data_IF_731112191659
#
_entry.id   IF_731112191659
#
_cell.length_a   1.000
_cell.length_b   1.000
_cell.length_c   1.000
_cell.angle_alpha   90.00
_cell.angle_beta   90.00
_cell.angle_gamma   90.00
#
_symmetry.space_group_name_H-M   'P 1'
#
loop_
_entity.id
_entity.type
_entity.pdbx_description
1 polymer ?
#
# COMPACT_ATOMS: atom_id res chain seq x y z
N UNK A 1 9.61 10.27 4.63
CA UNK A 1 10.02 9.47 3.79
C UNK A 1 11.28 9.60 2.71
N UNK A 2 12.29 9.96 3.47
CA UNK A 2 13.71 9.44 2.58
C UNK A 2 13.66 8.63 1.20
N UNK A 3 14.08 8.90 0.35
CA UNK A 3 14.05 8.04 -0.77
C UNK A 3 15.81 7.76 -1.09
N UNK A 4 16.02 6.03 -0.86
CA UNK A 4 17.29 6.22 -0.73
C UNK A 4 18.24 5.69 -2.26
N UNK A 5 18.96 6.33 -2.57
CA UNK A 5 20.22 5.51 -3.25
C UNK A 5 20.19 4.07 -2.49
N UNK A 6 19.92 3.07 -2.63
CA UNK A 6 20.10 1.82 -2.34
C UNK A 6 21.72 1.24 -2.94
N UNK A 7 22.29 1.58 -3.96
CA UNK A 7 23.16 1.15 -5.25
C UNK A 7 22.94 -0.77 -5.51
N UNK A 8 21.99 -0.84 -4.61
CA UNK A 8 21.57 -2.39 -5.37
C UNK A 8 20.59 -2.48 -6.60
N UNK A 9 21.03 -3.47 -7.00
CA UNK A 9 20.35 -3.90 -8.13
C UNK A 9 18.52 -4.03 -7.94
N UNK A 10 17.71 -3.77 -9.18
CA UNK A 10 16.41 -3.97 -8.80
C UNK A 10 16.27 -5.54 -8.70
N UNK A 11 16.47 -6.45 -8.99
CA UNK A 11 16.76 -7.92 -8.89
C UNK A 11 16.94 -8.48 -7.52
N UNK A 12 18.17 -7.76 -6.74
CA UNK A 12 18.48 -8.13 -5.58
C UNK A 12 17.31 -7.61 -4.61
N UNK A 13 16.56 -6.59 -4.57
CA UNK A 13 15.39 -6.00 -4.36
C UNK A 13 14.02 -6.38 -3.83
N UNK A 14 13.92 -7.23 -5.26
CA UNK A 14 12.65 -7.71 -5.49
C UNK A 14 12.32 -8.78 -4.35
N UNK A 15 13.24 -9.95 -3.63
CA UNK A 15 12.91 -10.39 -2.76
C UNK A 15 12.61 -9.53 -1.36
N UNK A 16 11.59 -9.42 -0.42
CA UNK A 16 11.32 -8.70 0.33
C UNK A 16 11.77 -9.12 1.75
N UNK A 17 12.60 -10.25 1.70
CA UNK A 17 13.19 -11.15 2.91
C UNK A 17 14.86 -11.21 2.07
N UNK A 18 15.03 -10.30 0.98
CA UNK A 18 16.52 -10.53 0.73
C UNK A 18 17.03 -9.82 1.35
N UNK A 19 18.84 -10.17 1.49
CA UNK A 19 20.15 -9.48 2.15
C UNK A 19 20.13 -7.78 1.80
N UNK A 20 19.80 -7.07 0.01
CA UNK A 20 19.64 -5.62 -0.22
C UNK A 20 19.06 -5.19 0.71
N UNK A 21 18.09 -5.36 1.36
CA UNK A 21 16.70 -5.12 2.06
C UNK A 21 17.97 -4.61 3.57
N UNK A 22 18.73 -5.31 4.01
CA UNK A 22 19.53 -5.33 5.34
C UNK A 22 20.12 -3.98 5.40
N UNK A 23 19.86 -3.73 6.55
CA UNK A 23 20.74 -2.17 6.46
C UNK A 23 20.44 -0.69 6.14
N UNK A 24 19.59 -0.75 5.10
CA UNK A 24 18.67 0.28 4.49
C UNK A 24 17.51 0.75 5.76
N UNK A 25 17.76 1.93 5.99
CA UNK A 25 16.85 2.37 6.84
C UNK A 25 15.36 2.78 6.65
N UNK A 26 14.29 2.48 7.19
CA UNK A 26 12.91 2.93 6.54
C UNK A 26 12.22 3.76 7.78
N UNK A 27 11.14 4.26 7.73
CA UNK A 27 10.41 4.74 9.05
C UNK A 27 8.95 4.03 9.22
N UNK A 28 9.13 3.42 10.58
CA UNK A 28 7.72 3.14 11.06
C UNK A 28 6.39 4.21 10.94
N UNK A 29 5.71 3.95 10.06
CA UNK A 29 4.40 4.76 10.06
C UNK A 29 3.16 4.21 10.49
N UNK A 30 2.62 5.29 11.25
CA UNK A 30 1.40 4.58 12.39
C UNK A 30 0.25 4.35 11.55
N UNK A 31 -0.77 3.91 11.42
CA UNK A 31 -1.97 3.47 10.97
C UNK A 31 -2.97 3.73 11.78
N UNK A 32 -4.16 4.43 11.00
CA UNK A 32 -5.37 3.89 11.93
C UNK A 32 -6.81 3.56 11.01
N UNK A 33 -8.27 3.10 11.78
CA UNK A 33 -8.55 2.70 10.81
C UNK A 33 -9.44 3.79 9.78
N UNK A 34 -9.54 3.25 8.77
CA UNK A 34 -10.37 4.19 7.44
C UNK A 34 -11.32 4.67 8.08
N UNK A 35 -12.17 6.16 8.05
CA UNK A 35 -13.19 6.36 8.43
C UNK A 35 -14.38 5.68 7.91
N UNK A 36 -15.04 5.22 8.66
CA UNK A 36 -16.38 4.38 8.07
C UNK A 36 -17.57 5.53 7.88
N UNK A 37 -17.38 7.11 8.42
CA UNK A 37 -18.58 8.10 8.09
C UNK A 37 -18.21 8.11 6.38
N UNK A 38 -18.61 7.75 5.29
CA UNK A 38 -18.75 7.98 4.18
C UNK A 38 -18.22 6.99 3.32
N UNK A 39 -18.46 5.72 3.93
CA UNK A 39 -17.94 4.61 2.94
C UNK A 39 -19.27 4.59 2.03
N UNK A 40 -19.12 4.17 0.65
CA UNK A 40 -20.16 4.17 0.03
C UNK A 40 -21.41 3.26 -0.38
N UNK A 41 -21.33 1.75 0.52
CA UNK A 41 -21.81 1.12 0.86
C UNK A 41 -22.60 1.49 2.06
N UNK A 42 -24.11 1.31 2.07
CA UNK A 42 -25.12 1.41 3.24
C UNK A 42 -24.62 0.33 4.36
N UNK A 43 -24.36 -0.78 3.61
CA UNK A 43 -24.40 -1.80 4.20
C UNK A 43 -23.34 -1.43 5.59
N UNK A 44 -22.48 -1.53 4.91
CA UNK A 44 -20.61 -1.44 5.69
C UNK A 44 -20.80 0.22 6.48
N UNK A 45 -21.31 0.96 6.05
CA UNK A 45 -21.61 2.31 7.15
C UNK A 45 -22.79 1.70 8.68
N UNK A 46 -23.61 0.89 7.69
CA UNK A 46 -24.23 0.49 8.88
C UNK A 46 -24.01 -0.67 10.04
N UNK A 47 -23.18 -1.69 9.33
CA UNK A 47 -22.59 -2.32 10.12
C UNK A 47 -21.55 -1.95 11.20
N UNK A 48 -20.98 -1.08 10.74
CA UNK A 48 -19.64 -0.71 11.29
C UNK A 48 -19.81 0.48 12.40
N UNK A 49 -20.93 1.10 12.37
CA UNK A 49 -21.42 2.52 13.43
C UNK A 49 -20.15 2.74 14.34
N UNK A 50 -20.19 0.99 14.83
CA UNK A 50 -19.30 1.24 15.86
C UNK A 50 -17.95 1.77 16.11
N UNK A 51 -17.38 1.82 14.39
CA UNK A 51 -15.95 1.78 14.32
C UNK A 51 -15.73 -0.04 13.58
N UNK A 52 -14.70 0.76 12.47
CA UNK A 52 -14.11 -0.42 11.83
C UNK A 52 -13.43 -1.51 12.45
N UNK A 53 -13.40 -2.45 11.85
CA UNK A 53 -12.34 -3.65 12.24
C UNK A 53 -10.78 -3.31 12.95
N UNK A 54 -10.22 -3.67 13.82
CA UNK A 54 -8.76 -3.49 14.20
C UNK A 54 -7.99 -4.30 13.18
N UNK A 55 -6.95 -3.37 12.36
CA UNK A 55 -5.77 -4.31 11.88
C UNK A 55 -4.55 -3.96 12.30
N UNK A 56 -3.74 -3.82 11.60
CA UNK A 56 -1.98 -3.49 11.72
C UNK A 56 -2.50 -1.78 12.28
N UNK A 57 -1.61 -1.33 13.47
CA UNK A 57 -1.40 0.26 14.04
C UNK A 57 -0.01 0.63 13.28
N UNK A 58 0.28 0.05 12.69
CA UNK A 58 1.86 0.49 12.11
C UNK A 58 1.95 -0.25 10.96
N UNK A 59 3.37 0.26 10.08
CA UNK A 59 4.00 0.08 8.80
C UNK A 59 5.04 0.24 8.78
N UNK A 60 6.12 -0.56 8.75
CA UNK A 60 7.38 0.16 8.46
C UNK A 60 7.10 -0.08 6.63
N UNK A 61 8.29 1.27 6.35
CA UNK A 61 8.30 1.40 4.92
C UNK A 61 9.95 1.97 4.81
N UNK A 62 10.13 1.37 3.35
CA UNK A 62 11.33 1.77 3.13
C UNK A 62 11.53 2.02 1.60
N UNK A 63 11.54 3.20 1.57
CA UNK A 63 11.46 3.73 0.03
C UNK A 63 13.30 3.89 -0.63
N UNK A 64 13.34 3.59 -1.81
CA UNK A 64 14.41 3.24 -2.50
C UNK A 64 14.54 3.75 -4.30
N UNK A 65 15.31 3.98 -4.56
CA UNK A 65 15.88 4.08 -6.13
C UNK A 65 16.91 2.80 -6.09
N UNK A 66 16.54 1.93 -6.95
CA UNK A 66 17.53 0.92 -7.62
C UNK A 66 18.71 1.43 -8.23
N UNK A 67 20.32 0.90 -8.11
CA UNK A 67 20.89 1.55 -8.94
C UNK A 67 20.73 1.31 -10.75
N UNK A 68 19.35 0.04 -11.05
CA UNK A 68 19.28 0.45 -12.10
C UNK A 68 17.76 1.67 -12.55
N UNK A 69 17.76 2.35 -11.35
CA UNK A 69 16.76 3.23 -11.88
C UNK A 69 15.52 3.54 -11.14
N UNK A 70 15.24 2.17 -10.74
CA UNK A 70 14.03 2.01 -10.44
C UNK A 70 13.50 2.44 -9.09
N UNK A 71 12.29 2.60 -9.23
CA UNK A 71 11.53 3.60 -7.33
C UNK A 71 10.96 2.05 -6.94
N UNK A 72 11.28 1.91 -6.13
CA UNK A 72 10.81 0.63 -5.45
C UNK A 72 10.41 0.76 -3.54
N UNK A 73 9.60 0.48 -3.11
CA UNK A 73 8.69 0.40 -1.98
C UNK A 73 9.03 -0.81 -1.00
N UNK A 74 8.85 -0.97 -0.09
CA UNK A 74 8.83 -1.94 0.55
C UNK A 74 7.95 -1.80 1.63
N UNK A 75 7.15 -2.54 2.22
CA UNK A 75 5.73 -2.31 2.95
C UNK A 75 6.38 -3.88 4.38
N UNK A 76 6.36 -3.50 5.24
CA UNK A 76 6.46 -4.49 5.74
C UNK A 76 5.24 -4.35 7.79
N UNK A 77 4.43 -5.58 7.79
CA UNK A 77 3.47 -5.15 9.08
C UNK A 77 3.00 -5.92 9.97
N UNK A 78 3.08 -6.54 10.70
CA UNK A 78 2.24 -7.20 12.25
C UNK A 78 1.37 -8.37 11.44
N UNK A 79 1.55 -9.25 11.48
CA UNK A 79 -0.04 -9.72 10.88
C UNK A 79 0.20 -11.31 11.92
N UNK A 80 -1.15 -11.79 12.27
CA UNK A 80 -1.09 -13.29 13.11
C UNK A 80 -1.31 -14.59 12.51
N UNK A 81 -1.84 -14.39 11.54
CA UNK A 81 -1.97 -15.55 10.08
C UNK A 81 -1.93 -15.06 8.74
N UNK A 82 -1.20 -15.29 7.74
CA UNK A 82 -1.35 -15.20 6.37
C UNK A 82 -2.86 -15.36 5.99
N UNK A 83 -3.61 -14.47 5.77
CA UNK A 83 -5.06 -14.27 5.12
C UNK A 83 -4.58 -14.68 3.24
N UNK A 84 -4.87 -15.72 2.77
CA UNK A 84 -4.33 -15.62 1.46
C UNK A 84 -5.93 -15.94 0.58
N UNK A 85 -6.85 -16.77 1.58
CA UNK A 85 -7.67 -17.11 0.23
C UNK A 85 -9.18 -15.97 0.32
N UNK A 86 -9.49 -15.75 -0.78
CA UNK A 86 -10.76 -15.09 -1.71
C UNK A 86 -12.07 -16.03 -1.16
N UNK A 87 -13.18 -15.82 -0.85
CA UNK A 87 -13.97 -16.27 -0.95
C UNK A 87 -15.42 -15.43 -0.17
N UNK A 88 -16.55 -16.12 -0.08
CA UNK A 88 -17.95 -15.52 0.42
C UNK A 88 -17.70 -15.19 1.78
N UNK A 89 -16.76 -15.63 2.90
CA UNK A 89 -16.61 -14.82 3.84
C UNK A 89 -14.93 -15.15 4.66
N UNK A 90 -14.52 -15.45 3.10
CA UNK A 90 -13.01 -15.01 3.42
C UNK A 90 -12.04 -14.12 2.96
N UNK A 91 -11.55 -12.69 3.49
CA UNK A 91 -10.84 -11.68 2.52
C UNK A 91 -9.54 -12.02 3.00
N UNK A 92 -8.80 -11.71 1.58
CA UNK A 92 -7.28 -11.78 2.17
C UNK A 92 -7.04 -10.76 2.15
N UNK A 93 -5.58 -10.75 3.18
CA UNK A 93 -4.69 -9.14 3.38
C UNK A 93 -4.12 -8.73 2.35
N UNK A 94 -4.42 -7.38 1.88
CA UNK A 94 -4.05 -6.72 1.01
C UNK A 94 -3.16 -5.37 1.44
N UNK A 95 -2.06 -4.92 0.82
CA UNK A 95 -1.84 -3.65 0.92
C UNK A 95 -1.44 -2.94 -0.91
N UNK A 96 -1.70 -1.38 0.00
CA UNK A 96 -1.51 -0.21 -0.83
C UNK A 96 -0.72 0.85 -0.75
N UNK A 97 -0.11 1.36 -1.81
CA UNK A 97 0.69 2.61 -1.68
C UNK A 97 -0.19 3.69 -2.56
N UNK A 98 -1.13 4.93 -2.12
CA UNK A 98 -1.76 5.83 -3.15
C UNK A 98 -0.51 6.79 -3.26
N UNK A 99 -0.87 7.43 -4.27
CA UNK A 99 0.10 8.91 -5.18
C UNK A 99 -0.89 9.64 -5.31
N UNK A 100 -1.04 11.05 -5.13
CA UNK A 100 -1.74 11.85 -5.45
C UNK A 100 -1.27 11.94 -7.14
N UNK A 101 -1.86 11.72 -8.24
CA UNK A 101 -1.74 12.01 -9.92
C UNK A 101 -1.54 13.53 -10.01
N UNK A 102 -2.22 14.91 -8.80
CA UNK A 102 -1.84 15.96 -9.30
C UNK A 102 -1.89 16.42 -8.21
N UNK A 103 -1.37 17.57 -8.29
CA UNK A 103 -1.66 18.44 -6.67
C UNK A 103 -1.74 17.74 -5.88
N UNK A 104 -2.03 18.54 -4.79
CA UNK A 104 -2.88 18.11 -3.14
C UNK A 104 -4.09 17.18 -2.97
N UNK A 105 -4.11 16.18 -3.57
CA UNK A 105 -5.39 15.16 -3.83
C UNK A 105 -5.70 15.17 -2.69
N UNK A 106 -7.41 14.94 -1.96
CA UNK A 106 -7.53 15.12 -0.91
C UNK A 106 -7.51 13.75 -0.56
N UNK A 107 -6.89 13.06 0.48
CA UNK A 107 -6.12 11.90 1.21
C UNK A 107 -7.33 11.10 1.42
N UNK A 108 -8.64 11.28 2.18
CA UNK A 108 -9.23 10.72 2.88
C UNK A 108 -10.94 10.38 2.02
N UNK A 109 -10.41 10.84 0.62
CA UNK A 109 -12.00 10.95 -0.13
C UNK A 109 -11.03 10.17 -1.26
N UNK A 110 -9.75 9.85 -1.05
CA UNK A 110 -9.33 8.92 -2.31
C UNK A 110 -9.30 10.06 -3.58
N UNK A 111 -9.12 11.20 -3.76
CA UNK A 111 -8.82 12.19 -4.57
C UNK A 111 -10.65 12.44 -4.78
N UNK A 112 -10.78 13.19 -6.05
CA UNK A 112 -11.64 14.12 -6.61
C UNK A 112 -11.52 13.91 -8.37
N UNK A 113 -12.39 14.52 -9.11
CA UNK A 113 -12.54 14.59 -10.39
C UNK A 113 -11.04 15.29 -10.87
N UNK A 114 -10.91 15.98 -10.03
CA UNK A 114 -10.46 17.20 -10.70
C UNK A 114 -8.78 16.66 -9.99
N UNK A 115 -8.71 16.22 -9.16
CA UNK A 115 -7.17 15.71 -8.23
C UNK A 115 -7.28 13.95 -8.08
N UNK A 116 -6.87 13.42 -9.30
CA UNK A 116 -6.98 11.41 -8.96
C UNK A 116 -5.87 11.87 -8.15
N UNK A 117 -6.30 10.27 -7.76
CA UNK A 117 -4.88 9.38 -7.08
C UNK A 117 -4.94 8.11 -7.83
N UNK A 118 -3.44 7.62 -7.62
CA UNK A 118 -3.43 6.48 -8.34
C UNK A 118 -2.62 5.54 -7.65
N UNK A 119 -2.80 4.33 -7.10
CA UNK A 119 -2.34 3.15 -6.11
C UNK A 119 -2.05 2.06 -6.90
N UNK A 120 -1.18 1.36 -5.93
CA UNK A 120 -0.26 0.46 -6.29
C UNK A 120 -0.94 -0.81 -5.33
N UNK A 121 -1.45 -1.45 -5.67
CA UNK A 121 -2.41 -2.48 -5.02
C UNK A 121 -1.83 -3.81 -5.11
N UNK A 122 -1.58 -4.44 -3.62
CA UNK A 122 -1.01 -6.21 -3.35
C UNK A 122 -2.17 -6.60 -3.23
N UNK A 123 -2.34 -8.06 -3.57
CA UNK A 123 -3.15 -9.62 -2.55
C UNK A 123 -2.05 -10.57 -3.05
N UNK A 124 -2.16 -11.67 -1.14
CA UNK A 124 -1.23 -12.57 -2.14
C UNK A 124 -1.83 -14.15 -2.39
N UNK A 125 -3.22 -13.96 -2.99
CA UNK A 125 -3.93 -14.26 -4.22
C UNK A 125 -4.04 -14.59 -5.44
N UNK A 126 -3.15 -13.64 -5.70
CA UNK A 126 -2.93 -12.22 -6.97
C UNK A 126 -2.13 -12.92 -7.88
N UNK A 127 -1.36 -14.28 -7.28
CA UNK A 127 -0.03 -15.10 -7.63
C UNK A 127 1.27 -13.88 -8.25
N UNK A 128 1.01 -12.37 -7.12
CA UNK A 128 2.13 -11.39 -7.47
C UNK A 128 1.99 -10.22 -8.31
N UNK A 129 0.72 -10.29 -8.86
CA UNK A 129 0.24 -9.10 -9.53
C UNK A 129 0.29 -7.92 -8.52
N UNK A 130 1.04 -6.60 -9.37
CA UNK A 130 0.85 -5.30 -8.80
C UNK A 130 -0.14 -4.71 -9.33
N UNK A 131 -1.55 -4.07 -8.89
CA UNK A 131 -2.62 -3.95 -9.80
C UNK A 131 -2.46 -2.29 -9.74
N UNK A 132 -2.32 -1.86 -10.90
CA UNK A 132 -2.85 -0.24 -11.21
C UNK A 132 -4.28 0.14 -10.66
N UNK A 133 -4.38 0.84 -10.28
CA UNK A 133 -5.73 1.38 -10.01
C UNK A 133 -5.72 3.20 -10.10
N UNK A 134 -6.65 4.23 -10.11
CA UNK A 134 -7.03 5.19 -10.12
C UNK A 134 -8.10 5.36 -9.42
N UNK A 135 -8.57 6.86 -8.48
CA UNK A 135 -9.57 6.98 -7.77
C UNK A 135 -10.10 8.63 -7.93
N UNK A 136 -10.93 8.77 -8.16
CA UNK A 136 -11.27 10.03 -8.51
C UNK A 136 -12.50 10.79 -7.17
N UNK A 137 -12.30 9.89 -5.95
CA UNK A 137 -13.38 9.86 -5.17
C UNK A 137 -13.50 8.71 -4.43
N UNK A 138 -14.32 8.41 -2.85
CA UNK A 138 -14.86 7.26 -2.85
C UNK A 138 -15.56 6.30 -3.61
N UNK A 139 -15.39 4.73 -3.83
CA UNK A 139 -16.33 4.30 -4.75
C UNK A 139 -15.74 4.36 -6.30
N UNK A 140 -14.81 5.31 -6.65
CA UNK A 140 -14.53 5.48 -8.06
C UNK A 140 -13.65 4.70 -8.18
N UNK A 141 -12.82 3.71 -7.82
CA UNK A 141 -11.83 3.00 -8.11
C UNK A 141 -11.68 2.18 -9.01
N UNK A 142 -10.69 1.92 -10.33
CA UNK A 142 -10.80 1.87 -11.50
C UNK A 142 -9.20 1.39 -12.04
N UNK A 143 -9.53 0.28 -12.57
CA UNK A 143 -7.92 -0.27 -13.29
C UNK A 143 -7.37 0.61 -13.66
N UNK A 144 -6.19 1.16 -13.62
CA UNK A 144 -5.09 2.07 -14.50
C UNK A 144 -4.31 1.00 -15.70
N UNK A 145 -3.86 1.53 -16.33
CA UNK A 145 -2.22 0.53 -16.96
C UNK A 145 -1.46 1.06 -16.48
N UNK A 146 -0.86 0.01 -15.80
CA UNK A 146 0.45 -0.12 -14.58
C UNK A 146 1.95 -0.55 -15.17
N UNK A 147 2.18 -0.33 -16.53
CA UNK A 147 3.34 -0.66 -17.24
C UNK A 147 4.73 -0.27 -16.47
N UNK A 148 4.98 -1.89 -15.93
CA UNK A 148 6.56 -1.77 -15.33
C UNK A 148 6.30 -2.09 -13.74
N UNK A 149 4.97 -1.87 -13.69
CA UNK A 149 4.45 -2.33 -12.20
C UNK A 149 4.33 -3.40 -11.88
N UNK A 150 5.70 -4.13 -10.89
CA UNK A 150 5.28 -5.54 -10.19
C UNK A 150 5.36 -5.41 -8.75
N UNK A 151 4.64 -6.51 -7.81
CA UNK A 151 4.77 -6.78 -6.80
C UNK A 151 5.16 -8.29 -6.14
N UNK A 152 6.19 -7.93 -5.04
CA UNK A 152 6.77 -9.70 -4.62
C UNK A 152 6.23 -9.46 -2.74
N UNK A 153 5.90 -10.90 -2.91
CA UNK A 153 5.94 -10.77 -0.85
C UNK A 153 6.19 -12.00 -0.39
N UNK A 154 6.38 -11.75 0.99
CA UNK A 154 6.75 -12.75 1.41
C UNK A 154 6.07 -12.74 2.91
N UNK A 155 5.61 -13.99 3.95
CA UNK A 155 5.10 -13.83 5.00
C UNK A 155 6.31 -14.77 5.76
N UNK A 156 6.53 -13.91 7.15
CA UNK A 156 7.43 -14.84 7.49
C UNK A 156 7.36 -14.08 9.19
N UNK A 157 7.57 -15.00 10.11
CA UNK A 157 7.90 -14.60 11.67
C UNK A 157 6.09 -13.80 12.54
N UNK A 158 5.19 -13.66 11.87
CA UNK A 158 3.87 -13.35 12.21
C UNK A 158 3.91 -11.72 11.38
N UNK A 159 4.79 -11.59 10.14
CA UNK A 159 4.83 -10.30 9.54
C UNK A 159 4.42 -10.79 8.24
N UNK A 160 3.62 -9.96 7.41
CA UNK A 160 3.85 -9.67 5.78
C UNK A 160 5.09 -8.75 5.77
N UNK A 161 5.37 -9.28 4.52
CA UNK A 161 6.54 -8.17 3.50
C UNK A 161 6.18 -7.65 2.42
N UNK A 162 5.97 -7.20 1.65
CA UNK A 162 5.68 -6.45 -0.16
C UNK A 162 6.64 -5.66 -0.67
N UNK A 163 7.19 -5.62 -1.21
CA UNK A 163 7.81 -4.77 -2.11
C UNK A 163 6.89 -4.47 -3.41
N UNK A 164 6.87 -3.20 -3.25
CA UNK A 164 6.70 -2.62 -5.05
C UNK A 164 7.50 -2.08 -5.51
N UNK A 165 7.62 -2.35 -7.18
CA UNK A 165 8.44 -1.95 -8.05
C UNK A 165 7.84 -0.85 -9.33
N UNK A 166 8.41 0.15 -9.29
CA UNK A 166 7.82 0.96 -10.52
C UNK A 166 9.12 1.24 -11.48
N UNK A 167 8.85 -0.05 -12.65
CA UNK A 167 10.67 0.07 -13.74
C UNK A 167 10.85 1.51 -14.48
N UNK A 168 11.85 2.09 -14.19
CA UNK A 168 11.90 3.50 -14.68
C UNK A 168 11.42 4.69 -14.00
N UNK A 169 10.38 4.62 -13.44
CA UNK A 169 9.52 5.14 -12.50
C UNK A 169 9.98 6.68 -11.98
N UNK A 170 9.74 7.82 -11.90
CA UNK A 170 9.78 8.90 -10.89
C UNK A 170 8.98 8.58 -9.70
N UNK A 171 9.62 9.46 -8.56
CA UNK A 171 9.06 9.32 -7.28
C UNK A 171 7.99 10.68 -6.97
N UNK A 172 7.37 9.60 -6.67
CA UNK A 172 5.71 10.32 -7.00
C UNK A 172 5.34 11.72 -5.86
N UNK A 173 6.95 12.15 -5.43
CA UNK A 173 7.07 13.27 -4.26
C UNK A 173 6.02 12.85 -2.82
N UNK A 174 5.00 13.01 -3.02
CA UNK A 174 4.35 12.48 -1.69
C UNK A 174 3.37 10.50 -1.39
N UNK A 175 3.34 9.92 -0.75
CA UNK A 175 2.84 8.63 -0.70
C UNK A 175 1.98 8.24 0.61
N UNK A 176 1.06 7.83 0.59
CA UNK A 176 -0.12 7.21 1.71
C UNK A 176 -0.21 5.53 1.58
N UNK A 177 0.35 5.17 2.90
CA UNK A 177 0.09 3.66 2.95
C UNK A 177 -1.59 3.22 3.38
N UNK A 178 -1.78 1.85 2.73
CA UNK A 178 -3.14 1.38 3.53
C UNK A 178 -2.80 0.06 3.46
N UNK A 179 -3.45 -0.89 4.52
CA UNK A 179 -3.05 -2.20 4.70
C UNK A 179 -4.62 -3.03 5.59
N UNK A 180 -4.85 -4.52 5.17
CA UNK A 180 -6.18 -5.36 5.36
C UNK A 180 -5.27 -6.24 5.61
N UNK A 181 -6.15 -6.38 6.49
CA UNK A 181 -6.05 -7.56 7.85
C UNK A 181 -6.99 -8.38 7.36
N UNK A 182 -7.51 -9.55 6.84
CA UNK A 182 -8.24 -10.52 6.56
C UNK A 182 -9.19 -11.11 7.17
N UNK A 183 -8.37 -11.54 7.73
CA UNK A 183 -9.08 -12.12 8.82
C UNK A 183 -10.16 -11.33 10.23
N UNK A 184 -9.63 -10.17 10.42
CA UNK A 184 -10.50 -9.40 11.17
C UNK A 184 -11.53 -8.29 10.03
N UNK A 185 -11.69 -9.01 8.87
CA UNK A 185 -13.19 -8.84 8.09
C UNK A 185 -12.83 -7.70 7.32
N UNK A 186 -11.33 -6.67 7.23
CA UNK A 186 -10.82 -6.16 6.53
C UNK A 186 -11.00 -6.45 5.02
N UNK A 187 -12.07 -4.89 4.68
CA UNK A 187 -12.01 -5.40 3.11
C UNK A 187 -12.66 -3.93 2.10
N UNK A 188 -12.44 -3.55 0.95
CA UNK A 188 -12.65 -2.66 0.06
C UNK A 188 -12.15 -1.11 1.25
N UNK A 189 -13.70 -0.43 1.71
CA UNK A 189 -12.89 0.80 2.32
C UNK A 189 -12.30 0.27 3.84
N UNK A 190 -12.95 -0.91 4.35
CA UNK A 190 -12.03 -0.90 5.69
C UNK A 190 -11.10 -1.49 5.80
N UNK A 191 -10.12 -0.46 6.11
CA UNK A 191 -8.94 -0.61 6.30
C UNK A 191 -7.75 -0.17 7.36
N UNK A 192 -6.51 -0.37 7.59
CA UNK A 192 -5.90 0.68 8.41
C UNK A 192 -4.64 1.64 7.35
N UNK A 193 -4.87 3.12 7.39
CA UNK A 193 -4.14 3.82 6.59
C UNK A 193 -3.26 4.72 7.34
N UNK A 194 -2.66 5.21 6.65
CA UNK A 194 -1.62 6.30 7.35
C UNK A 194 -2.36 7.60 7.20
N UNK A 195 -2.81 8.32 8.13
CA UNK A 195 -3.44 9.67 8.57
C UNK A 195 -3.02 11.33 7.85
N UNK A 196 -2.23 10.83 7.24
CA UNK A 196 -1.50 12.15 6.52
C UNK A 196 -0.89 11.91 5.07
N UNK A 197 -0.31 12.29 3.92
CA UNK A 197 0.11 12.42 3.21
C UNK A 197 2.05 12.12 3.16
N UNK A 198 2.64 11.30 2.81
CA UNK A 198 3.86 11.35 3.65
C UNK A 198 4.93 11.71 2.30
N UNK A 199 5.80 13.49 2.79
CA UNK A 199 6.33 13.61 1.45
C UNK A 199 7.32 12.00 1.24
N UNK A 200 7.95 12.44 -0.01
CA UNK A 200 8.47 11.25 -0.82
C UNK A 200 9.88 12.16 -1.40
N UNK A 201 10.88 12.27 -0.73
CA UNK A 201 11.83 12.97 -1.03
C UNK A 201 13.28 12.10 -1.57
N UNK A 202 13.90 12.66 -2.31
CA UNK A 202 15.08 12.05 -3.22
C UNK A 202 16.04 12.54 -2.04
N UNK A 203 17.08 11.39 -1.56
CA UNK A 203 18.36 11.84 -1.14
C UNK A 203 19.44 12.74 -1.51
N UNK A 204 19.60 13.88 -1.06
CA UNK A 204 20.72 14.42 -1.77
C UNK A 204 22.19 14.38 -1.77
#
# INVERSE_FOLDING_TARGET
MKVIDSGESSESLEDPKGQAWQGLSGETLALEPAPVDGQPSRYVAAAYQSGAPTGASEVDVIAVRSSGGDFMLRLSWPDGDPDIAYGERKFPDAAAVMFPASGDAPLQEMGSPDQPVNLWYWRPDLDGECQALTATGLGSVERADGGGLSAKSAYDDGKWMVVFRNQGGDVPGKAAVAVWEGGAGQRGGLKSVTGSWQNLEDAQ
#
